data_IF_390861645221
#
_entry.id   IF_390861645221
#
_cell.length_a   1.000
_cell.length_b   1.000
_cell.length_c   1.000
_cell.angle_alpha   90.00
_cell.angle_beta   90.00
_cell.angle_gamma   90.00
#
_symmetry.space_group_name_H-M   'P 1'
#
loop_
_entity.id
_entity.type
_entity.pdbx_description
1 polymer ?
#
# COMPACT_ATOMS: atom_id res chain seq x y z
N UNK A 1 -7.27 1.58 23.72
CA UNK A 1 -8.64 2.54 23.85
C UNK A 1 -7.87 4.43 23.18
N UNK A 2 -8.30 4.88 22.15
CA UNK A 2 -8.01 6.48 21.73
C UNK A 2 -8.86 7.10 22.65
N UNK A 3 -8.00 7.91 23.19
CA UNK A 3 -9.23 9.28 24.25
C UNK A 3 -9.07 10.51 22.86
N UNK A 4 -10.13 11.09 22.82
CA UNK A 4 -10.16 12.78 22.23
C UNK A 4 -11.06 13.39 22.53
N UNK A 5 -10.74 14.23 24.08
CA UNK A 5 -11.02 15.30 24.80
C UNK A 5 -12.44 14.54 25.46
N UNK A 6 -13.36 14.74 25.05
CA UNK A 6 -14.60 14.35 25.96
C UNK A 6 -15.42 12.67 25.04
N UNK A 7 -14.70 12.46 23.87
CA UNK A 7 -14.66 10.64 23.22
C UNK A 7 -13.87 10.28 23.33
N UNK A 8 -13.86 8.75 23.86
CA UNK A 8 -13.44 7.52 23.94
C UNK A 8 -13.73 6.78 23.18
N UNK A 9 -12.92 6.14 22.49
CA UNK A 9 -12.55 5.01 21.60
C UNK A 9 -11.95 3.85 21.63
N UNK A 10 -12.87 2.64 21.43
CA UNK A 10 -12.07 1.51 21.75
C UNK A 10 -12.12 0.39 21.23
N UNK A 11 -11.60 -0.36 20.18
CA UNK A 11 -11.87 -1.70 19.54
C UNK A 11 -11.33 -2.91 20.84
N UNK A 12 -12.34 -4.21 21.07
CA UNK A 12 -12.01 -5.25 21.68
C UNK A 12 -12.57 -6.30 21.00
N UNK A 13 -11.56 -7.37 21.34
CA UNK A 13 -11.54 -8.71 20.55
C UNK A 13 -12.29 -9.76 21.56
N UNK A 14 -13.03 -9.82 21.51
CA UNK A 14 -14.09 -11.28 22.56
C UNK A 14 -14.19 -12.70 21.46
N UNK A 15 -13.21 -13.52 22.60
CA UNK A 15 -13.14 -14.84 21.67
C UNK A 15 -14.04 -15.64 21.54
N UNK A 16 -15.22 -15.93 22.73
CA UNK A 16 -16.15 -15.88 23.05
C UNK A 16 -17.25 -15.06 23.71
N UNK A 17 -18.06 -14.37 22.68
CA UNK A 17 -18.59 -13.72 22.53
C UNK A 17 -20.14 -14.18 22.03
N UNK A 18 -21.11 -14.78 22.69
CA UNK A 18 -22.14 -15.53 22.34
C UNK A 18 -21.65 -16.87 21.43
N UNK A 19 -20.85 -17.11 21.67
CA UNK A 19 -20.50 -18.65 21.08
C UNK A 19 -19.41 -18.28 19.52
N UNK A 20 -19.11 -17.10 19.44
CA UNK A 20 -18.69 -16.33 17.86
C UNK A 20 -17.55 -15.66 18.71
N UNK A 21 -16.32 -15.61 18.10
CA UNK A 21 -15.14 -14.78 17.83
C UNK A 21 -15.62 -13.61 17.02
N UNK A 22 -16.23 -12.56 17.68
CA UNK A 22 -16.43 -11.21 17.52
C UNK A 22 -15.95 -10.13 18.20
N UNK A 23 -15.71 -8.83 17.29
CA UNK A 23 -15.03 -7.82 17.28
C UNK A 23 -15.85 -6.93 17.64
N UNK A 24 -15.79 -6.09 18.85
CA UNK A 24 -16.72 -5.05 19.23
C UNK A 24 -15.98 -3.61 18.77
N UNK A 25 -16.68 -2.38 18.55
CA UNK A 25 -16.02 -0.96 18.43
C UNK A 25 -16.90 -0.26 19.35
N UNK A 26 -16.38 -0.07 20.36
CA UNK A 26 -17.15 0.95 21.59
C UNK A 26 -16.40 2.54 20.84
N UNK A 27 -18.25 3.68 21.28
CA UNK A 27 -17.78 4.94 21.03
C UNK A 27 -18.16 5.41 22.08
N UNK A 28 -17.98 5.93 23.26
CA UNK A 28 -18.40 6.70 24.34
C UNK A 28 -17.88 8.36 23.68
N UNK A 29 -19.21 9.19 24.99
CA UNK A 29 -18.54 10.73 24.68
C UNK A 29 -19.87 10.88 25.79
N UNK A 30 -19.42 12.30 26.22
CA UNK A 30 -19.83 12.96 27.14
C UNK A 30 -21.17 13.76 26.97
N UNK A 31 -22.12 14.09 27.49
CA UNK A 31 -23.36 14.55 27.29
C UNK A 31 -23.10 15.79 28.06
N UNK A 32 -23.42 17.14 27.68
CA UNK A 32 -23.12 18.38 28.25
C UNK A 32 -24.92 18.82 28.15
N UNK A 33 -24.95 19.82 29.09
CA UNK A 33 -25.82 20.71 29.44
C UNK A 33 -25.64 22.00 28.60
N UNK A 34 -26.40 22.94 28.60
CA UNK A 34 -26.72 24.16 28.10
C UNK A 34 -25.19 24.90 28.66
N UNK A 35 -25.14 24.71 30.15
CA UNK A 35 -24.07 25.41 31.21
C UNK A 35 -22.67 24.76 31.31
N UNK A 36 -23.15 23.76 29.47
CA UNK A 36 -21.26 22.90 30.22
C UNK A 36 -20.76 21.45 31.24
N UNK A 37 -21.99 21.79 32.32
CA UNK A 37 -22.32 20.80 33.36
C UNK A 37 -22.61 19.45 32.70
N UNK A 38 -21.70 18.06 33.26
CA UNK A 38 -22.24 16.52 32.55
C UNK A 38 -23.12 16.35 32.76
N UNK A 39 -24.45 16.07 32.29
CA UNK A 39 -25.39 15.59 32.69
C UNK A 39 -25.62 14.16 32.20
N UNK A 40 -24.87 13.14 31.53
CA UNK A 40 -24.81 12.24 31.34
C UNK A 40 -23.66 11.45 30.29
N UNK A 41 -23.39 10.45 29.85
CA UNK A 41 -22.92 10.07 28.38
C UNK A 41 -23.70 9.01 27.81
N UNK A 42 -23.07 8.88 26.36
CA UNK A 42 -23.84 8.26 25.42
C UNK A 42 -22.36 7.43 24.63
N UNK A 43 -22.84 6.10 24.71
CA UNK A 43 -21.80 4.56 24.05
C UNK A 43 -22.35 4.48 22.92
N UNK A 44 -22.08 4.00 21.93
CA UNK A 44 -22.39 2.96 20.70
C UNK A 44 -21.38 2.17 20.50
N UNK A 45 -21.95 0.79 20.92
CA UNK A 45 -21.23 -0.22 20.68
C UNK A 45 -21.65 -0.99 19.37
N UNK A 46 -20.33 -1.07 17.94
CA UNK A 46 -20.79 -1.64 17.10
C UNK A 46 -20.09 -2.97 16.36
N UNK A 47 -20.52 -4.21 16.29
CA UNK A 47 -19.84 -5.41 16.00
C UNK A 47 -19.04 -4.98 14.56
N UNK A 48 -17.82 -5.28 14.55
CA UNK A 48 -17.21 -4.97 12.84
C UNK A 48 -16.50 -6.25 13.08
N UNK A 49 -16.60 -7.03 13.32
CA UNK A 49 -16.07 -8.48 13.12
C UNK A 49 -16.36 -8.43 11.29
N UNK A 50 -17.03 -8.60 10.98
CA UNK A 50 -17.25 -8.09 8.82
C UNK A 50 -16.41 -7.69 8.15
N UNK A 51 -16.32 -6.39 8.96
CA UNK A 51 -14.89 -5.40 8.45
C UNK A 51 -13.83 -5.67 8.83
N UNK A 52 -13.28 -6.49 10.01
CA UNK A 52 -11.80 -6.92 10.24
C UNK A 52 -11.30 -8.22 9.30
N UNK A 53 -12.77 -9.00 9.15
CA UNK A 53 -12.57 -10.13 8.01
C UNK A 53 -12.50 -10.33 6.80
N UNK A 54 -12.50 -8.59 5.78
CA UNK A 54 -12.46 -8.46 5.10
C UNK A 54 -11.23 -7.62 4.82
N UNK A 55 -10.88 -7.07 5.42
CA UNK A 55 -9.07 -6.25 5.37
C UNK A 55 -8.59 -7.08 5.84
N UNK A 56 -8.96 -8.66 6.57
CA UNK A 56 -7.54 -9.84 6.28
C UNK A 56 -7.56 -10.03 5.29
N UNK A 57 -8.45 -10.31 4.42
CA UNK A 57 -8.88 -11.48 3.20
C UNK A 57 -7.90 -10.27 2.11
N UNK A 58 -8.05 -8.66 2.13
CA UNK A 58 -7.82 -8.08 1.62
C UNK A 58 -6.64 -7.94 1.56
N UNK A 59 -5.81 -8.03 2.66
CA UNK A 59 -4.39 -7.99 3.22
C UNK A 59 -3.74 -9.14 2.63
N UNK A 60 -4.46 -10.12 2.54
CA UNK A 60 -3.66 -11.66 1.75
C UNK A 60 -3.87 -11.84 0.76
N UNK A 61 -4.63 -11.11 0.27
CA UNK A 61 -4.96 -11.33 -1.82
C UNK A 61 -3.33 -10.25 -2.08
N UNK A 62 -3.57 -8.78 -1.65
CA UNK A 62 -2.33 -8.12 -1.49
C UNK A 62 -1.23 -9.17 -1.60
N UNK A 63 -0.75 -9.49 -0.53
CA UNK A 63 0.38 -10.08 -0.48
C UNK A 63 0.79 -11.02 -1.58
N UNK A 64 -0.33 -11.93 -1.66
CA UNK A 64 -0.10 -12.83 -2.29
C UNK A 64 0.48 -12.59 -4.23
N UNK A 65 -0.72 -11.65 -4.51
CA UNK A 65 -0.33 -10.64 -5.77
C UNK A 65 1.16 -10.15 -5.72
N UNK A 66 1.15 -9.33 -4.69
CA UNK A 66 2.61 -8.71 -4.68
C UNK A 66 4.00 -10.16 -4.58
N UNK A 67 3.95 -11.16 -3.84
CA UNK A 67 4.64 -12.29 -3.51
C UNK A 67 4.62 -12.96 -5.34
N UNK A 68 3.43 -12.89 -6.01
CA UNK A 68 3.65 -13.60 -7.46
C UNK A 68 4.50 -12.60 -8.24
N UNK A 69 3.98 -10.94 -8.34
CA UNK A 69 4.72 -10.25 -8.95
C UNK A 69 6.22 -9.93 -8.51
N UNK A 70 6.66 -10.51 -7.52
CA UNK A 70 7.96 -10.60 -6.72
C UNK A 70 8.91 -12.02 -7.72
N UNK A 71 8.20 -13.34 -7.77
CA UNK A 71 8.47 -14.02 -8.22
C UNK A 71 8.51 -14.11 -10.02
N UNK A 72 7.43 -13.40 -10.52
CA UNK A 72 8.14 -12.80 -12.09
C UNK A 72 9.00 -11.68 -12.27
N UNK A 73 9.38 -11.06 -11.22
CA UNK A 73 10.28 -9.80 -11.45
C UNK A 73 12.21 -10.83 -11.00
N UNK A 74 11.56 -11.32 -10.14
CA UNK A 74 13.19 -12.26 -10.09
C UNK A 74 12.90 -13.57 -10.87
N UNK A 75 12.02 -14.13 -11.77
CA UNK A 75 12.22 -15.14 -12.56
C UNK A 75 12.59 -14.34 -14.07
N UNK A 76 12.43 -13.05 -14.45
CA UNK A 76 12.66 -12.22 -15.69
C UNK A 76 13.94 -11.97 -15.23
N UNK A 77 14.48 -11.61 -14.02
CA UNK A 77 16.31 -10.93 -13.19
C UNK A 77 17.00 -12.01 -13.57
N UNK A 78 17.17 -13.46 -13.34
CA UNK A 78 17.08 -14.56 -13.57
C UNK A 78 18.03 -14.97 -15.02
N UNK A 79 16.47 -14.74 -15.75
CA UNK A 79 16.76 -15.17 -17.33
C UNK A 79 17.30 -14.31 -18.06
N UNK A 80 16.84 -13.14 -17.57
CA UNK A 80 17.66 -11.89 -18.46
C UNK A 80 19.15 -11.72 -17.85
N UNK A 81 19.21 -12.07 -16.21
CA UNK A 81 20.59 -12.36 -15.77
C UNK A 81 21.92 -13.05 -16.78
N UNK A 82 21.82 -14.09 -17.52
CA UNK A 82 22.36 -14.71 -18.25
C UNK A 82 22.45 -14.75 -19.49
N UNK A 83 22.05 -13.49 -20.41
CA UNK A 83 22.91 -13.15 -21.18
C UNK A 83 22.23 -11.53 -21.86
N UNK A 84 23.56 -11.00 -22.53
CA UNK A 84 23.90 -9.79 -23.17
C UNK A 84 23.35 -8.71 -23.02
N UNK A 85 24.55 -7.62 -22.66
CA UNK A 85 24.18 -6.43 -23.25
C UNK A 85 24.31 -5.30 -22.94
N UNK A 86 24.59 -4.29 -21.91
CA UNK A 86 25.14 -2.67 -21.95
C UNK A 86 23.95 -1.90 -22.90
N UNK A 87 23.45 -1.33 -22.42
CA UNK A 87 22.51 0.08 -22.99
C UNK A 87 23.44 1.05 -22.60
N UNK A 88 24.95 1.08 -22.50
CA UNK A 88 25.80 2.06 -22.49
C UNK A 88 26.59 2.19 -23.45
N UNK A 89 26.79 1.06 -24.37
CA UNK A 89 27.77 1.48 -25.55
C UNK A 89 26.79 1.28 -26.53
N UNK A 90 25.38 1.65 -26.81
CA UNK A 90 24.64 1.72 -28.43
C UNK A 90 25.16 3.55 -28.01
N UNK A 91 25.75 4.32 -27.42
CA UNK A 91 25.51 5.56 -27.45
C UNK A 91 26.66 6.35 -28.38
N UNK A 92 27.86 5.30 -27.72
CA UNK A 92 29.09 6.05 -28.51
C UNK A 92 29.44 5.88 -29.73
N UNK A 93 29.02 4.52 -30.24
CA UNK A 93 29.25 4.39 -31.76
C UNK A 93 28.08 4.68 -32.50
N UNK A 94 27.22 5.56 -32.39
CA UNK A 94 25.75 5.73 -33.29
C UNK A 94 26.77 7.74 -33.02
N UNK A 95 27.66 8.18 -32.09
CA UNK A 95 28.62 9.38 -32.55
C UNK A 95 29.47 9.64 -33.29
N UNK A 96 30.13 8.46 -33.75
CA UNK A 96 31.38 8.60 -34.47
C UNK A 96 30.70 7.96 -36.12
N UNK A 97 29.04 7.75 -36.50
CA UNK A 97 28.76 7.23 -37.91
C UNK A 97 28.32 8.65 -38.32
N UNK A 98 27.87 9.62 -38.06
CA UNK A 98 27.60 11.05 -38.46
C UNK A 98 28.83 11.71 -38.33
N UNK A 99 29.72 11.95 -38.25
CA UNK A 99 31.74 12.83 -38.07
C UNK A 99 31.79 12.16 -39.75
N UNK A 100 31.56 10.73 -40.35
CA UNK A 100 32.01 10.19 -41.11
C UNK A 100 31.64 10.77 -42.46
N UNK A 101 30.19 10.88 -42.59
CA UNK A 101 29.09 11.30 -43.70
C UNK A 101 29.14 12.86 -43.85
N UNK A 102 30.45 13.58 -43.14
CA UNK A 102 30.05 15.34 -43.14
C UNK A 102 31.27 15.77 -44.27
N UNK A 103 32.27 14.90 -44.78
CA UNK A 103 33.31 15.32 -45.25
C UNK A 103 33.42 14.47 -46.98
N UNK A 104 32.21 14.64 -47.58
CA UNK A 104 32.30 14.44 -48.85
C UNK A 104 31.43 15.31 -49.27
N UNK A 105 32.01 16.86 -49.80
CA UNK A 105 31.02 17.46 -50.59
C UNK A 105 32.54 18.50 -51.24
N UNK A 106 33.32 18.64 -51.05
CA UNK A 106 34.11 19.55 -51.95
C UNK A 106 35.56 18.48 -52.16
N UNK A 107 35.37 17.66 -53.83
CA UNK A 107 36.37 17.91 -54.50
C UNK A 107 36.03 17.17 -55.44
N UNK A 108 35.38 17.67 -56.42
CA UNK A 108 35.77 17.90 -58.03
C UNK A 108 35.12 19.05 -59.06
N UNK A 109 35.80 19.80 -59.70
CA UNK A 109 37.43 19.59 -59.94
C UNK A 109 38.19 20.40 -59.53
#
# INVERSE_FOLDING_TARGET
IQKSGDKMTAEHYYPDLQGKKTWLFGNASVLRNSQGDIIGAIESVRDITDKKIAEIELKKAKEEAEAAERVKNTFLAIICGRRSIRFSVFRKSWQKIKAFHGNIRNMQP
#
